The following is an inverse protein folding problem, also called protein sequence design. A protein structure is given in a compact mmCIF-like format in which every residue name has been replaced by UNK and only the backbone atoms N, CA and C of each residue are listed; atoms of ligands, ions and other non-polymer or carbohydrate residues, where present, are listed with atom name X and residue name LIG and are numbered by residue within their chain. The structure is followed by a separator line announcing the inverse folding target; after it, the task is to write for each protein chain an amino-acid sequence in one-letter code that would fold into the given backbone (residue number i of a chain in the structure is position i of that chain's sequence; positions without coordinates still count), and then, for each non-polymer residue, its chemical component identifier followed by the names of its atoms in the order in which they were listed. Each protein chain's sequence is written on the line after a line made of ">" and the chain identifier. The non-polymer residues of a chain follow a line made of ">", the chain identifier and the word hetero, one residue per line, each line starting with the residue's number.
data_IF_340928297341
#
_entry.id   IF_340928297341
#
_cell.length_a   1.000
_cell.length_b   1.000
_cell.length_c   1.000
_cell.angle_alpha   90.00
_cell.angle_beta   90.00
_cell.angle_gamma   90.00
#
_symmetry.space_group_name_H-M   'P 1'
#
loop_
_entity.id
_entity.type
_entity.pdbx_description
1 polymer ?
#
# COMPACT_ATOMS: atom_id res chain seq x y z
N UNK A 1 -9.16 -19.16 -8.30
CA UNK A 1 -9.89 -17.85 -9.75
C UNK A 1 -9.12 -18.36 -10.73
N UNK A 2 -10.52 -18.70 -12.18
CA UNK A 2 -9.91 -19.08 -13.12
C UNK A 2 -9.68 -17.93 -13.76
N UNK A 3 -8.75 -18.16 -14.95
CA UNK A 3 -8.00 -17.12 -15.89
C UNK A 3 -8.54 -16.15 -15.38
N UNK A 4 -8.20 -14.96 -15.15
CA UNK A 4 -8.29 -13.95 -15.18
C UNK A 4 -7.63 -12.80 -15.73
N UNK A 5 -7.31 -12.37 -17.13
CA UNK A 5 -6.38 -11.67 -17.53
C UNK A 5 -6.17 -10.14 -17.09
N UNK A 6 -5.03 -9.54 -17.19
CA UNK A 6 -4.64 -8.54 -16.75
C UNK A 6 -5.52 -7.41 -16.89
N UNK A 7 -6.25 -7.61 -17.92
CA UNK A 7 -7.86 -6.49 -18.37
C UNK A 7 -9.23 -6.69 -17.59
N UNK A 8 -8.76 -7.95 -16.73
CA UNK A 8 -10.06 -7.90 -15.60
C UNK A 8 -8.98 -7.71 -14.48
N UNK A 9 -8.28 -7.26 -13.93
CA UNK A 9 -7.21 -6.99 -12.68
C UNK A 9 -7.19 -5.03 -12.77
N UNK A 10 -6.85 -5.02 -14.22
CA UNK A 10 -7.20 -3.38 -14.19
C UNK A 10 -8.73 -3.07 -14.09
N UNK A 11 -9.77 -3.50 -14.53
CA UNK A 11 -10.83 -3.16 -14.55
C UNK A 11 -11.42 -3.17 -13.13
N UNK A 12 -10.89 -4.06 -12.67
CA UNK A 12 -11.06 -4.33 -10.93
C UNK A 12 -10.52 -3.13 -10.06
N UNK A 13 -9.22 -2.83 -10.50
CA UNK A 13 -8.81 -1.09 -9.95
C UNK A 13 -9.22 -0.27 -9.92
N UNK A 14 -10.25 0.10 -11.28
CA UNK A 14 -10.82 1.08 -11.93
C UNK A 14 -12.14 1.19 -10.98
N UNK A 15 -12.66 0.00 -11.20
CA UNK A 15 -13.84 0.10 -9.83
C UNK A 15 -14.01 -0.20 -8.74
N UNK A 16 -12.69 0.00 -7.83
CA UNK A 16 -12.49 0.50 -6.84
C UNK A 16 -11.56 1.41 -6.33
N UNK A 17 -11.35 2.29 -7.45
CA UNK A 17 -11.07 3.62 -7.85
C UNK A 17 -11.98 4.73 -7.23
N UNK A 18 -13.31 4.55 -8.39
CA UNK A 18 -14.47 5.02 -8.29
C UNK A 18 -15.60 4.50 -6.78
N UNK A 19 -15.43 3.33 -6.87
CA UNK A 19 -16.27 3.12 -5.27
C UNK A 19 -15.41 3.89 -4.14
N UNK A 20 -14.53 4.08 -4.04
CA UNK A 20 -13.61 4.66 -3.41
C UNK A 20 -13.90 5.97 -2.78
N UNK A 21 -14.33 6.72 -4.71
CA UNK A 21 -14.59 8.10 -4.55
C UNK A 21 -15.86 8.47 -3.94
N UNK A 22 -16.88 7.04 -4.64
CA UNK A 22 -18.75 7.33 -4.29
C UNK A 22 -18.36 7.68 -2.86
N UNK A 23 -17.79 6.28 -2.50
CA UNK A 23 -18.07 6.13 -0.58
C UNK A 23 -17.62 8.19 0.05
N UNK A 24 -16.36 8.66 -0.40
CA UNK A 24 -15.60 9.21 0.54
C UNK A 24 -16.43 10.73 0.34
N UNK A 25 -16.74 10.89 -1.36
CA UNK A 25 -17.30 11.86 -1.68
C UNK A 25 -18.34 12.16 -1.31
N UNK A 26 -19.40 11.20 -1.56
CA UNK A 26 -21.31 10.61 -0.75
C UNK A 26 -20.93 11.62 0.85
N UNK A 27 -19.91 10.44 1.79
CA UNK A 27 -19.76 10.86 2.83
C UNK A 27 -19.55 12.57 3.53
N UNK A 28 -18.60 13.55 2.47
CA UNK A 28 -18.07 14.82 2.51
C UNK A 28 -19.52 15.38 2.06
N UNK A 29 -19.70 15.25 0.74
CA UNK A 29 -20.86 16.05 0.45
C UNK A 29 -22.36 16.21 1.51
N UNK A 30 -22.71 14.81 2.17
CA UNK A 30 -23.77 14.82 3.37
C UNK A 30 -23.24 15.68 4.56
N UNK A 31 -22.13 15.28 5.10
CA UNK A 31 -21.54 16.15 6.15
C UNK A 31 -21.53 17.94 6.14
N UNK A 32 -21.05 18.41 4.95
CA UNK A 32 -21.06 19.75 4.45
C UNK A 32 -22.61 20.07 3.59
N UNK A 33 -23.28 19.46 3.54
CA UNK A 33 -24.69 19.63 2.71
C UNK A 33 -24.62 20.13 1.26
N UNK A 34 -23.28 19.89 0.69
CA UNK A 34 -22.69 20.41 -0.76
C UNK A 34 -22.21 19.16 -1.27
N UNK A 35 -22.30 19.00 -3.21
CA UNK A 35 -21.74 18.10 -3.70
C UNK A 35 -20.27 18.67 -3.56
N UNK A 36 -19.49 18.01 -2.81
CA UNK A 36 -17.72 17.68 -2.98
C UNK A 36 -17.45 16.26 -3.46
N UNK A 37 -16.19 17.27 -4.54
CA UNK A 37 -15.85 16.25 -5.28
C UNK A 37 -14.37 15.96 -4.40
N UNK A 38 -13.88 14.89 -3.54
CA UNK A 38 -12.55 14.51 -3.36
C UNK A 38 -11.86 13.62 -3.71
N UNK A 39 -10.90 14.07 -3.00
CA UNK A 39 -9.66 13.47 -4.07
C UNK A 39 -8.18 14.04 -4.15
N UNK A 40 -7.24 14.00 -4.70
CA UNK A 40 -6.08 14.49 -5.58
C UNK A 40 -6.39 14.90 -6.70
N UNK A 41 -6.98 13.77 -7.61
CA UNK A 41 -7.33 14.00 -8.66
C UNK A 41 -8.90 14.67 -8.97
N UNK A 42 -8.73 15.52 -10.22
CA UNK A 42 -10.20 16.44 -11.11
C UNK A 42 -11.26 15.40 -10.81
N UNK A 43 -11.10 14.07 -11.76
CA UNK A 43 -11.86 13.13 -12.07
C UNK A 43 -12.39 12.43 -10.44
N UNK A 44 -13.64 11.26 -11.11
CA UNK A 44 -14.21 10.62 -10.36
C UNK A 44 -13.14 9.40 -9.67
N UNK A 45 -12.60 9.70 -9.33
CA UNK A 45 -11.34 8.29 -8.70
C UNK A 45 -10.39 8.53 -7.69
N UNK A 46 -10.41 8.00 -6.76
CA UNK A 46 -9.10 7.91 -5.75
C UNK A 46 -8.25 6.48 -5.94
N UNK A 47 -7.00 6.61 -6.37
CA UNK A 47 -6.00 5.73 -6.83
C UNK A 47 -5.88 4.97 -5.43
N UNK A 48 -5.36 5.50 -4.21
CA UNK A 48 -5.24 4.66 -3.38
C UNK A 48 -6.49 3.43 -2.55
N UNK A 49 -7.50 4.03 -3.35
CA UNK A 49 -8.59 2.99 -2.98
C UNK A 49 -8.46 1.68 -3.69
N UNK A 50 -8.12 1.75 -5.25
CA UNK A 50 -8.12 0.79 -6.07
C UNK A 50 -6.61 0.25 -5.73
N UNK A 51 -5.66 0.69 -5.43
CA UNK A 51 -4.13 0.19 -4.76
C UNK A 51 -5.04 -1.24 -3.62
N UNK A 52 -5.11 -0.31 -2.47
CA UNK A 52 -5.79 -0.91 -1.46
C UNK A 52 -6.88 -2.14 -1.92
N UNK A 53 -7.82 -1.84 -2.45
CA UNK A 53 -8.59 -2.99 -2.27
C UNK A 53 -8.02 -3.92 -3.46
N UNK A 54 -7.33 -3.54 -4.41
CA UNK A 54 -6.41 -5.01 -5.07
C UNK A 54 -5.57 -5.49 -4.14
N UNK A 55 -4.79 -4.76 -3.31
CA UNK A 55 -3.89 -5.46 -1.94
C UNK A 55 -4.52 -6.04 -1.29
N UNK A 56 -6.10 -5.85 -0.81
CA UNK A 56 -6.78 -6.82 0.29
C UNK A 56 -6.94 -7.92 -0.72
N UNK A 57 -7.16 -8.01 -1.81
CA UNK A 57 -7.94 -9.09 -2.67
C UNK A 57 -6.97 -10.17 -2.78
N UNK A 58 -5.93 -9.90 -3.15
CA UNK A 58 -4.59 -10.71 -3.38
C UNK A 58 -4.10 -11.13 -2.26
N UNK A 59 -3.64 -10.61 -0.77
CA UNK A 59 -3.06 -10.91 0.51
C UNK A 59 -4.86 -11.02 1.24
N UNK A 60 -5.98 -11.10 1.40
CA UNK A 60 -7.31 -11.89 1.96
C UNK A 60 -7.30 -12.99 1.34
N UNK A 61 -7.67 -12.93 0.10
CA UNK A 61 -8.16 -14.32 -0.40
C UNK A 61 -7.89 -15.65 0.48
N UNK A 62 -6.30 -16.14 0.59
CA UNK A 62 -5.37 -17.13 1.63
C UNK A 62 -5.87 -17.17 2.54
N UNK A 63 -6.76 -16.40 3.14
CA UNK A 63 -7.02 -16.59 4.99
C UNK A 63 -8.50 -16.37 4.62
N UNK A 64 -9.58 -16.24 3.65
CA UNK A 64 -10.57 -16.26 3.49
C UNK A 64 -12.02 -16.92 4.61
N UNK A 65 -11.24 -18.03 4.95
CA UNK A 65 -11.71 -19.44 5.57
C UNK A 65 -11.66 -18.82 7.25
N UNK A 66 -11.07 -17.95 7.61
CA UNK A 66 -11.14 -17.28 8.70
C UNK A 66 -10.61 -15.95 9.00
N UNK A 67 -12.34 -15.81 9.11
CA UNK A 67 -12.24 -13.76 9.35
C UNK A 67 -11.45 -13.20 10.50
N UNK A 68 -10.88 -14.04 11.64
CA UNK A 68 -9.87 -13.21 12.61
C UNK A 68 -8.52 -12.76 11.63
N UNK A 69 -8.19 -13.77 10.83
CA UNK A 69 -7.11 -13.79 9.97
C UNK A 69 -6.97 -12.62 8.96
N UNK A 70 -8.48 -12.49 8.41
CA UNK A 70 -8.41 -11.63 7.34
C UNK A 70 -8.00 -10.24 7.96
N UNK A 71 -9.19 -10.38 9.19
CA UNK A 71 -8.94 -8.61 9.88
C UNK A 71 -7.26 -8.26 10.34
N UNK A 72 -7.18 -9.13 11.17
CA UNK A 72 -5.40 -8.81 11.45
C UNK A 72 -4.63 -8.55 9.56
N UNK A 73 -4.66 -9.41 8.96
CA UNK A 73 -3.87 -9.31 7.84
C UNK A 73 -3.99 -7.95 6.87
N UNK A 74 -5.83 -7.57 7.03
CA UNK A 74 -6.40 -6.23 5.86
C UNK A 74 -5.49 -4.91 7.10
N UNK A 75 -6.18 -5.19 8.39
CA UNK A 75 -5.72 -4.45 9.32
C UNK A 75 -3.97 -3.77 8.69
N UNK A 76 -3.19 -4.58 8.95
CA UNK A 76 -1.52 -4.38 8.44
C UNK A 76 -1.16 -3.94 7.20
N UNK A 77 -1.93 -5.06 6.28
CA UNK A 77 -2.13 -4.33 5.05
C UNK A 77 -2.06 -2.96 4.51
N UNK A 78 -3.51 -2.56 5.01
CA UNK A 78 -3.70 -1.37 4.60
C UNK A 78 -3.40 -0.05 5.83
N UNK A 79 -2.66 -0.36 6.57
CA UNK A 79 -2.14 0.71 7.51
C UNK A 79 -0.51 0.73 7.33
N UNK A 80 -0.39 -0.17 6.42
CA UNK A 80 1.42 -0.09 5.53
C UNK A 80 1.26 0.67 4.57
N UNK A 81 -0.04 0.83 3.90
CA UNK A 81 -0.15 1.19 2.52
C UNK A 81 -0.53 2.92 3.25
N UNK A 82 -1.64 2.71 3.79
CA UNK A 82 -1.60 4.19 4.32
C UNK A 82 -0.06 5.01 4.87
N UNK A 83 0.46 4.71 5.84
CA UNK A 83 1.78 4.87 5.88
C UNK A 83 2.64 5.76 4.89
N UNK A 84 2.92 4.11 4.05
CA UNK A 84 3.77 4.45 2.95
C UNK A 84 3.44 5.46 2.30
N UNK A 85 1.72 5.55 1.23
CA UNK A 85 0.81 6.38 0.86
C UNK A 85 1.16 7.94 1.26
N UNK A 86 0.85 7.85 2.73
CA UNK A 86 1.57 8.95 3.63
C UNK A 86 2.80 9.84 3.60
N UNK A 87 3.46 9.14 3.23
CA UNK A 87 5.28 9.43 3.27
C UNK A 87 5.17 9.56 1.82
N UNK A 88 5.25 9.34 1.15
CA UNK A 88 4.96 9.48 -0.21
C UNK A 88 4.42 10.65 -1.18
N UNK A 89 3.15 10.70 -0.49
CA UNK A 89 2.37 11.83 -0.76
C UNK A 89 3.12 13.23 0.00
N UNK A 90 3.42 13.09 1.18
CA UNK A 90 4.56 14.25 1.94
C UNK A 90 5.54 14.82 1.34
N UNK A 91 5.92 13.59 0.86
CA UNK A 91 7.59 13.60 0.42
C UNK A 91 7.51 14.89 -0.98
N UNK A 92 6.63 14.10 -1.79
CA UNK A 92 5.96 14.59 -3.35
C UNK A 92 5.50 16.21 -3.22
N UNK A 93 4.97 16.30 -2.27
CA UNK A 93 3.87 17.62 -2.26
C UNK A 93 3.82 18.54 -1.17
N UNK A 94 5.02 17.82 -0.32
CA UNK A 94 5.28 18.97 1.03
C UNK A 94 4.09 19.34 1.82
N UNK A 95 3.16 18.22 1.61
CA UNK A 95 1.69 18.30 2.33
C UNK A 95 1.48 17.23 2.90
N UNK A 96 0.45 17.50 4.23
CA UNK A 96 0.05 16.02 5.08
C UNK A 96 -1.28 16.25 4.36
N UNK A 97 -1.69 14.52 3.73
CA UNK A 97 -2.95 14.72 3.23
C UNK A 97 -4.34 14.56 4.01
N UNK A 98 -4.01 14.04 5.61
CA UNK A 98 -4.73 13.52 6.25
C UNK A 98 -4.32 14.08 7.83
N UNK A 99 -4.95 14.23 8.47
CA UNK A 99 -4.42 14.80 10.07
C UNK A 99 -5.29 14.04 11.31
N UNK A 100 -4.12 12.73 11.92
CA UNK A 100 -4.63 12.13 12.79
C UNK A 100 -4.72 12.95 14.28
N UNK A 101 -4.13 14.37 14.32
CA UNK A 101 -3.58 14.55 15.95
C UNK A 101 -4.77 14.76 16.28
N UNK A 102 -5.99 14.71 16.03
CA UNK A 102 -7.00 14.41 17.73
C UNK A 102 -7.12 12.98 17.77
N UNK A 103 -6.50 12.08 17.55
CA UNK A 103 -6.44 10.58 18.11
C UNK A 103 -5.18 10.41 19.34
N UNK A 104 -5.58 9.50 20.57
CA UNK A 104 -4.50 9.51 21.36
C UNK A 104 -3.67 8.32 21.04
N UNK A 105 -3.63 7.16 20.05
CA UNK A 105 -2.81 6.57 20.16
C UNK A 105 -2.43 6.54 18.38
N UNK A 106 -1.36 7.64 17.80
CA UNK A 106 -1.08 8.08 16.02
C UNK A 106 0.80 7.65 16.37
N UNK A 107 1.06 7.48 15.20
CA UNK A 107 2.64 7.32 14.99
C UNK A 107 2.86 8.32 13.62
N UNK A 108 3.27 9.67 14.06
CA UNK A 108 4.41 10.50 13.09
C UNK A 108 3.24 11.24 12.06
N UNK A 109 1.76 11.35 12.88
CA UNK A 109 0.35 11.95 12.44
C UNK A 109 -0.13 11.39 11.28
N UNK A 110 0.89 10.06 10.60
CA UNK A 110 0.34 9.00 9.27
C UNK A 110 -0.08 8.46 9.73
N UNK A 111 -0.36 7.28 10.93
CA UNK A 111 -1.15 5.95 11.30
C UNK A 111 -2.01 6.52 12.18
N UNK A 112 -3.13 5.93 12.68
CA UNK A 112 -3.93 6.14 14.04
C UNK A 112 -4.23 4.32 13.96
N UNK A 113 -4.14 3.88 15.86
CA UNK A 113 -4.48 2.58 15.59
C UNK A 113 -6.01 2.35 15.51
N UNK A 114 -6.42 3.69 15.65
CA UNK A 114 -8.36 3.62 15.53
C UNK A 114 -8.60 3.54 13.79
N UNK A 115 -7.89 4.21 13.10
CA UNK A 115 -8.11 4.16 11.68
C UNK A 115 -7.29 2.58 11.38
N UNK A 116 -5.71 2.47 11.95
CA UNK A 116 -5.99 0.64 12.05
C UNK A 116 -6.97 -0.54 11.52
N UNK A 117 -7.82 -0.33 13.05
CA UNK A 117 -8.78 -1.21 13.71
C UNK A 117 -10.14 -1.18 12.45
N UNK A 118 -9.90 0.13 12.24
CA UNK A 118 -11.41 0.29 11.02
C UNK A 118 -10.59 -0.03 9.67
N UNK A 119 -9.77 -0.33 9.36
CA UNK A 119 -8.82 -0.94 8.33
C UNK A 119 -9.19 -2.30 8.32
N UNK A 120 -9.00 -2.74 9.49
CA UNK A 120 -9.26 -4.08 9.77
C UNK A 120 -10.28 -4.64 9.50
N UNK A 121 -11.82 -4.26 10.01
CA UNK A 121 -12.83 -4.01 9.76
C UNK A 121 -13.78 -3.86 8.26
N UNK A 122 -12.66 -2.81 7.64
CA UNK A 122 -13.40 -2.79 6.14
C UNK A 122 -12.76 -4.17 5.42
N UNK A 123 -11.58 -4.60 5.58
CA UNK A 123 -10.86 -5.90 5.45
C UNK A 123 -11.63 -6.75 5.22
N UNK A 124 -12.65 -7.03 6.46
CA UNK A 124 -13.57 -8.04 6.20
C UNK A 124 -14.75 -7.77 5.07
N UNK A 125 -15.20 -6.60 5.45
CA UNK A 125 -16.31 -6.08 4.71
C UNK A 125 -16.12 -6.36 2.76
N UNK A 126 -14.77 -5.95 2.56
CA UNK A 126 -13.97 -6.20 0.92
C UNK A 126 -13.92 -7.81 0.66
N UNK A 127 -13.14 -8.47 1.79
CA UNK A 127 -13.49 -10.19 1.65
C UNK A 127 -14.64 -10.26 1.06
N UNK A 128 -14.85 -10.22 1.85
CA UNK A 128 -16.51 -11.40 2.34
C UNK A 128 -17.87 -10.93 1.65
N UNK A 129 -17.92 -9.72 1.26
CA UNK A 129 -18.86 -8.67 0.67
C UNK A 129 -18.40 -8.17 -1.28
N UNK A 130 -17.72 -7.12 -1.15
CA UNK A 130 -17.30 -6.58 -2.01
C UNK A 130 -17.08 -7.54 -3.04
N UNK A 131 -15.55 -8.25 -2.55
CA UNK A 131 -15.21 -9.55 -3.69
C UNK A 131 -15.81 -9.97 -4.24
N UNK A 132 -16.92 -10.78 -3.83
CA UNK A 132 -18.59 -11.57 -4.67
C UNK A 132 -18.80 -10.55 -5.10
N UNK A 133 -19.53 -9.80 -4.86
CA UNK A 133 -20.11 -8.40 -5.92
C UNK A 133 -19.08 -8.12 -7.30
N UNK A 134 -17.89 -7.88 -6.71
CA UNK A 134 -17.25 -7.49 -7.95
C UNK A 134 -17.31 -8.87 -8.76
N UNK A 135 -16.67 -9.77 -8.40
CA UNK A 135 -17.01 -11.30 -9.11
C UNK A 135 -18.03 -11.31 -9.78
N UNK A 136 -19.30 -11.06 -9.50
CA UNK A 136 -20.38 -11.16 -9.79
C UNK A 136 -20.45 -10.35 -11.27
N UNK A 137 -20.55 -9.17 -10.63
CA UNK A 137 -20.17 -8.07 -12.36
C UNK A 137 -19.39 -8.43 -13.33
N UNK A 138 -18.19 -8.67 -13.00
CA UNK A 138 -17.07 -9.43 -13.95
C UNK A 138 -17.50 -10.63 -14.32
N UNK A 139 -18.16 -11.56 -14.09
CA UNK A 139 -19.08 -12.65 -14.66
C UNK A 139 -20.05 -12.16 -15.40
N UNK A 140 -20.94 -11.24 -15.45
CA UNK A 140 -21.63 -10.58 -16.10
C UNK A 140 -21.80 -10.08 -17.30
N UNK A 141 -20.64 -9.13 -17.33
CA UNK A 141 -20.25 -8.28 -17.94
C UNK A 141 -19.43 -8.71 -19.73
N UNK A 142 -19.81 -8.59 -20.77
CA UNK A 142 -18.97 -9.17 -22.00
C UNK A 142 -17.50 -9.11 -21.49
N UNK A 143 -16.66 -9.08 -22.31
CA UNK A 143 -15.22 -9.45 -22.34
C UNK A 143 -14.55 -8.09 -22.53
N UNK A 144 -15.05 -8.39 -23.93
CA UNK A 144 -15.03 -6.78 -24.81
C UNK A 144 -15.19 -5.70 -24.33
N UNK A 145 -16.28 -5.23 -23.25
CA UNK A 145 -16.30 -4.58 -22.32
C UNK A 145 -15.61 -4.23 -21.33
N UNK A 146 -15.17 -4.95 -20.77
CA UNK A 146 -14.09 -4.81 -19.37
C UNK A 146 -12.67 -4.51 -20.03
N UNK A 147 -12.32 -4.99 -21.33
CA UNK A 147 -11.12 -4.53 -21.95
C UNK A 147 -11.28 -3.16 -22.56
N UNK A 148 -12.60 -3.00 -23.30
CA UNK A 148 -12.31 -0.94 -23.84
C UNK A 148 -12.80 -0.47 -22.43
N UNK A 149 -13.75 -0.35 -21.42
CA UNK A 149 -13.57 0.02 -20.49
C UNK A 149 -12.71 0.38 -19.68
N UNK A 150 -11.77 -0.99 -19.04
CA UNK A 150 -10.60 -0.44 -18.34
C UNK A 150 -9.54 0.00 -18.92
N UNK A 151 -9.02 0.09 -20.31
CA UNK A 151 -8.22 0.57 -20.96
C UNK A 151 -8.65 2.36 -20.87
N UNK A 152 -9.68 2.46 -21.13
CA UNK A 152 -9.97 3.95 -21.49
C UNK A 152 -10.16 4.42 -20.29
N UNK A 153 -11.02 3.98 -19.27
CA UNK A 153 -10.64 4.62 -17.86
C UNK A 153 -9.17 4.79 -17.20
N UNK A 154 -8.68 3.58 -17.31
CA UNK A 154 -7.31 3.83 -16.83
C UNK A 154 -6.48 4.97 -17.67
N UNK A 155 -6.61 5.06 -18.92
CA UNK A 155 -5.92 6.20 -19.49
C UNK A 155 -6.21 7.32 -18.91
N UNK A 156 -7.40 7.90 -19.10
CA UNK A 156 -7.94 8.81 -18.39
C UNK A 156 -7.25 9.34 -17.13
N UNK A 157 -7.60 8.15 -15.95
CA UNK A 157 -7.24 8.19 -14.95
C UNK A 157 -5.44 8.65 -15.03
N UNK A 158 -4.95 7.56 -15.73
CA UNK A 158 -3.37 8.21 -15.99
C UNK A 158 -2.87 9.81 -16.32
N UNK A 159 -3.71 10.42 -17.35
CA UNK A 159 -3.83 11.29 -17.70
C UNK A 159 -3.78 12.65 -16.91
N UNK A 160 -5.07 12.38 -16.12
CA UNK A 160 -5.38 13.17 -15.04
C UNK A 160 -4.27 13.38 -13.99
N UNK A 161 -3.83 12.21 -13.52
CA UNK A 161 -2.73 11.90 -12.51
C UNK A 161 -1.69 12.53 -13.09
N UNK A 162 -0.59 12.25 -14.41
CA UNK A 162 0.14 13.36 -14.77
C UNK A 162 -0.26 14.50 -14.80
N UNK A 163 -1.31 15.03 -15.24
CA UNK A 163 -1.20 16.45 -15.10
C UNK A 163 -1.62 16.74 -13.82
N UNK A 164 -2.43 16.39 -12.74
CA UNK A 164 -2.07 16.76 -11.45
C UNK A 164 -0.68 16.97 -10.93
N UNK A 165 -0.54 16.03 -11.03
CA UNK A 165 1.15 15.62 -10.34
C UNK A 165 2.03 16.35 -11.18
N UNK A 166 1.90 16.55 -12.21
CA UNK A 166 2.77 17.95 -12.99
C UNK A 166 2.62 19.28 -12.04
N UNK A 167 1.48 19.58 -11.76
CA UNK A 167 1.58 20.86 -11.24
C UNK A 167 1.36 20.85 -9.69
N UNK A 168 1.47 20.13 -8.99
CA UNK A 168 1.30 20.04 -7.85
C UNK A 168 2.96 19.91 -7.00
N UNK A 169 3.46 18.79 -7.69
CA UNK A 169 4.86 18.16 -7.66
C UNK A 169 6.19 19.50 -7.12
N UNK A 170 6.93 20.04 -6.46
CA UNK A 170 7.80 20.29 -6.17
C UNK A 170 9.40 19.54 -6.59
N UNK A 171 9.41 19.71 -7.74
CA UNK A 171 10.84 18.41 -8.62
C UNK A 171 11.82 19.24 -7.35
N UNK A 172 12.09 20.10 -6.98
CA UNK A 172 13.09 20.88 -6.40
C UNK A 172 13.27 19.91 -4.94
N UNK A 173 12.28 19.80 -4.54
CA UNK A 173 12.02 19.25 -3.58
C UNK A 173 12.11 17.68 -3.23
N UNK A 174 11.62 17.11 -4.33
CA UNK A 174 11.65 15.74 -4.80
C UNK A 174 13.01 15.35 -4.89
N UNK A 175 13.82 16.22 -5.53
CA UNK A 175 15.37 15.33 -6.00
C UNK A 175 16.25 15.72 -4.86
N UNK A 176 16.06 16.93 -3.80
CA UNK A 176 16.35 16.80 -2.13
C UNK A 176 16.75 15.64 -1.36
N UNK A 177 15.09 15.46 -1.30
CA UNK A 177 14.87 14.11 -0.50
C UNK A 177 15.67 12.64 -0.75
N UNK A 178 15.00 12.52 -2.33
CA UNK A 178 15.55 11.39 -2.99
C UNK A 178 17.10 11.06 -3.36
N UNK A 179 17.94 12.22 -3.06
CA UNK A 179 19.18 12.04 -3.73
C UNK A 179 20.22 11.20 -2.34
N UNK A 180 20.92 11.03 -2.87
CA UNK A 180 21.75 9.57 -2.59
C UNK A 180 22.10 10.03 -0.85
N UNK A 181 21.90 11.40 -0.79
CA UNK A 181 23.11 11.83 0.57
C UNK A 181 22.10 11.64 1.48
N UNK A 182 20.78 12.00 1.64
CA UNK A 182 20.17 11.58 2.92
C UNK A 182 19.97 10.64 2.90
N UNK A 183 19.79 9.42 2.02
CA UNK A 183 19.40 7.62 2.33
C UNK A 183 20.85 7.65 3.27
N UNK A 184 21.49 7.81 2.92
CA UNK A 184 22.97 7.35 3.17
C UNK A 184 23.05 7.90 4.74
N UNK A 185 22.68 8.74 4.97
CA UNK A 185 22.61 9.07 6.36
C UNK A 185 21.59 8.63 7.25
N UNK A 186 20.70 8.35 6.61
CA UNK A 186 19.54 7.40 7.51
C UNK A 186 19.52 6.27 7.59
N UNK A 187 20.78 5.47 6.66
CA UNK A 187 21.35 3.95 6.45
C UNK A 187 22.35 4.08 7.79
N UNK A 188 23.38 4.87 7.41
CA UNK A 188 24.55 5.21 8.68
C UNK A 188 23.90 5.46 9.88
N UNK A 189 22.78 5.79 10.20
CA UNK A 189 22.27 6.22 11.73
C UNK A 189 21.44 5.33 12.44
N UNK A 190 20.82 3.63 11.53
CA UNK A 190 20.63 2.55 11.52
C UNK A 190 21.19 1.99 12.15
N UNK A 191 22.64 1.75 11.52
CA UNK A 191 23.79 0.67 11.61
C UNK A 191 24.23 1.72 13.01
N UNK A 192 24.69 2.68 13.40
CA UNK A 192 25.28 3.08 14.74
C UNK A 192 24.32 3.10 15.59
N UNK A 193 22.87 3.09 15.56
CA UNK A 193 21.76 2.53 16.33
C UNK A 193 21.71 0.93 16.85
N UNK A 194 21.78 0.47 15.63
CA UNK A 194 22.26 -1.40 15.61
C UNK A 194 23.95 -2.03 16.23
N UNK A 195 24.65 -1.11 15.89
CA UNK A 195 26.07 -1.37 16.88
C UNK A 195 26.13 -0.51 17.95
N UNK A 196 25.02 -0.31 19.16
CA UNK A 196 24.72 -0.25 20.39
C UNK A 196 23.89 -0.79 20.57
N UNK A 197 22.98 -1.97 20.12
CA UNK A 197 22.55 -2.69 21.02
C UNK A 197 23.47 -4.23 21.48
N UNK A 198 23.08 -4.35 22.45
CA UNK A 198 24.26 -5.25 23.13
C UNK A 198 24.26 -6.61 22.71
N UNK A 199 23.06 -6.87 22.40
CA UNK A 199 22.91 -8.55 21.67
C UNK A 199 22.87 -8.81 20.34
N UNK A 200 23.42 -7.92 19.20
CA UNK A 200 23.50 -7.83 17.95
C UNK A 200 25.04 -8.90 18.09
N UNK A 201 26.03 -8.12 18.16
CA UNK A 201 27.28 -8.87 18.63
C UNK A 201 27.31 -9.81 18.52
N UNK A 202 26.90 -10.40 19.39
CA UNK A 202 27.29 -11.76 20.07
C UNK A 202 26.53 -12.89 18.52
N UNK A 203 25.60 -12.81 17.74
CA UNK A 203 24.80 -13.22 16.65
C UNK A 203 25.71 -12.89 15.64
N UNK A 204 26.37 -12.29 15.40
CA UNK A 204 27.01 -11.79 14.08
C UNK A 204 28.37 -12.33 14.03
N UNK A 205 28.71 -12.33 15.22
CA UNK A 205 30.52 -12.92 15.57
C UNK A 205 30.52 -14.43 15.36
N UNK A 206 28.97 -15.18 16.23
CA UNK A 206 29.07 -16.91 16.31
C UNK A 206 28.96 -16.84 14.62
N UNK A 207 27.85 -16.55 14.05
CA UNK A 207 27.90 -17.03 12.56
C UNK A 207 28.81 -17.06 11.45
N UNK A 208 30.22 -15.83 11.91
CA UNK A 208 31.11 -15.83 11.06
C UNK A 208 32.40 -16.93 11.75
N UNK A 209 32.14 -16.89 12.56
CA UNK A 209 33.22 -18.66 13.74
C UNK A 209 32.79 -19.74 12.63
N UNK A 210 31.20 -20.06 13.02
CA UNK A 210 30.62 -20.96 12.49
C UNK A 210 30.92 -21.66 11.26
N UNK A 211 30.43 -20.07 10.03
CA UNK A 211 30.57 -20.63 8.69
C UNK A 211 32.54 -21.04 8.50
N UNK A 212 33.27 -20.01 9.25
CA UNK A 212 34.91 -20.40 8.88
C UNK A 212 35.45 -21.49 9.46
N UNK A 213 34.55 -22.02 10.59
CA UNK A 213 35.06 -23.79 10.82
C UNK A 213 34.54 -24.98 10.34
N UNK A 214 33.11 -24.24 9.49
CA UNK A 214 32.86 -25.81 8.56
C UNK A 214 33.61 -25.87 7.25
N UNK A 215 34.27 -24.46 6.60
CA UNK A 215 35.42 -24.84 5.57
C UNK A 215 36.34 -25.11 5.78
N UNK A 216 37.17 -25.32 7.20
CA UNK A 216 38.09 -25.88 7.35
C UNK A 216 38.21 -27.41 7.74
N UNK A 217 37.23 -27.97 7.22
CA UNK A 217 37.14 -29.57 8.18
C UNK A 217 37.36 -30.47 7.01
N UNK A 218 37.38 -30.55 5.54
CA UNK A 218 37.17 -31.44 4.91
C UNK A 218 38.47 -31.47 3.85
N UNK A 219 39.63 -31.01 4.16
CA UNK A 219 40.73 -31.19 3.29
C UNK A 219 41.60 -31.68 4.10
N UNK A 220 41.52 -33.14 4.81
CA UNK A 220 42.56 -33.83 5.26
C UNK A 220 42.01 -34.99 5.34
N UNK A 221 41.98 -36.17 4.29
CA UNK A 221 42.88 -37.52 4.01
C UNK A 221 42.58 -38.22 3.29
N UNK A 222 43.17 -38.38 2.06
CA UNK A 222 42.94 -39.79 1.62
C UNK A 222 44.81 -39.65 0.77
N UNK A 223 45.56 -39.85 1.31
CA UNK A 223 46.76 -40.86 0.60
C UNK A 223 47.19 -41.69 1.77
N UNK A 224 46.97 -42.75 1.67
CA UNK A 224 47.65 -44.41 1.60
C UNK A 224 47.07 -45.32 1.14
#
# INVERSE_FOLDING_TARGET
>A
MEHFGIEYWLFTFCIYCMAGWVQESTIESLYHRRPINRGFLRGPYIPIYGVGGLLLLFICHPFRDNGFQVFFVALIACTALEYFTGWLMETMFGKQFWDYSMFRITYKNRISLVSSLFWGVMGLFVTYVVSDITLYVLNNLPYQFICIAGTVISLVMAIDFLGTARKQIDVDKLRSTFSISNISTHIMRFDVIASRIPGIKARTGEKKEEDSAEYNGDDENDDR
#
